data_IF_590475797475
#
_entry.id   IF_590475797475
#
_cell.length_a   1.000
_cell.length_b   1.000
_cell.length_c   1.000
_cell.angle_alpha   90.00
_cell.angle_beta   90.00
_cell.angle_gamma   90.00
#
_symmetry.space_group_name_H-M   'P 1'
#
loop_
_entity.id
_entity.type
_entity.pdbx_description
1 polymer ?
#
# COMPACT_ATOMS: atom_id res chain seq x y z
N UNK A 1 -9.02 -6.66 -3.75
CA UNK A 1 -8.65 -6.63 -2.74
C UNK A 1 -8.43 -6.11 -1.73
N UNK A 2 -8.85 -6.91 -0.29
CA UNK A 2 -9.02 -6.93 1.25
C UNK A 2 -7.81 -5.91 1.33
N UNK A 3 -7.98 -4.80 2.50
CA UNK A 3 -6.57 -4.34 2.96
C UNK A 3 -5.92 -4.96 3.36
N UNK A 4 -6.68 -5.92 4.14
CA UNK A 4 -5.88 -7.13 5.06
C UNK A 4 -4.98 -7.86 4.38
N UNK A 5 -5.17 -8.29 2.98
CA UNK A 5 -4.51 -9.41 2.40
C UNK A 5 -3.50 -8.91 2.10
N UNK A 6 -3.21 -7.51 1.61
CA UNK A 6 -2.25 -6.65 0.84
C UNK A 6 -1.63 -6.38 2.08
N UNK A 7 -1.53 -5.94 3.23
CA UNK A 7 -0.89 -6.04 4.74
C UNK A 7 0.11 -7.46 4.68
N UNK A 8 -1.41 -8.38 4.65
CA UNK A 8 -0.27 -9.78 4.95
C UNK A 8 0.81 -9.96 4.17
N UNK A 9 0.40 -9.81 3.02
CA UNK A 9 2.03 -10.23 1.55
C UNK A 9 2.95 -9.27 1.98
N UNK A 10 2.42 -7.73 2.11
CA UNK A 10 3.96 -6.68 2.71
C UNK A 10 4.43 -7.30 3.76
N UNK A 11 4.03 -7.94 4.49
CA UNK A 11 5.02 -8.51 6.08
C UNK A 11 5.12 -9.85 5.74
N UNK A 12 4.81 -10.63 4.73
CA UNK A 12 5.54 -11.72 4.04
C UNK A 12 6.49 -11.29 3.60
N UNK A 13 6.67 -10.74 2.35
CA UNK A 13 7.90 -9.83 1.90
C UNK A 13 8.77 -9.27 2.65
N UNK A 14 8.24 -8.83 3.48
CA UNK A 14 9.49 -7.67 4.48
C UNK A 14 10.00 -8.66 5.48
N UNK A 15 9.78 -9.76 5.84
CA UNK A 15 10.64 -11.47 6.56
C UNK A 15 11.29 -11.62 5.16
N UNK A 16 11.08 -12.08 4.53
CA UNK A 16 11.62 -13.15 3.22
C UNK A 16 12.77 -11.64 2.79
N UNK A 17 12.78 -10.66 2.46
CA UNK A 17 13.82 -9.30 2.40
C UNK A 17 14.89 -9.62 3.57
N UNK A 18 14.45 -9.48 5.01
CA UNK A 18 15.40 -9.69 5.74
C UNK A 18 15.85 -10.91 5.84
N UNK A 19 15.85 -11.62 5.71
CA UNK A 19 16.17 -13.17 5.73
C UNK A 19 17.56 -13.07 4.56
N UNK A 20 16.74 -12.69 3.22
CA UNK A 20 18.06 -12.33 2.10
C UNK A 20 19.01 -11.67 2.43
N UNK A 21 19.02 -10.39 3.14
CA UNK A 21 19.51 -9.37 3.47
C UNK A 21 20.71 -9.82 4.43
N UNK A 22 20.05 -10.43 5.39
CA UNK A 22 21.18 -11.75 6.44
C UNK A 22 22.03 -12.82 5.33
N UNK A 23 21.30 -13.32 4.51
CA UNK A 23 22.09 -14.30 4.38
C UNK A 23 22.59 -14.51 2.71
N UNK A 24 22.67 -12.93 2.02
CA UNK A 24 23.11 -12.74 0.96
C UNK A 24 23.72 -11.32 0.88
N UNK A 25 24.24 -10.80 -0.23
CA UNK A 25 24.83 -9.59 -0.41
C UNK A 25 23.82 -8.60 -0.94
N UNK A 26 23.62 -7.38 0.08
CA UNK A 26 22.10 -6.67 -0.49
C UNK A 26 22.69 -6.20 -2.35
N UNK A 27 23.52 -6.30 -2.86
CA UNK A 27 23.56 -5.95 -4.64
C UNK A 27 23.42 -7.66 -4.76
N UNK A 28 22.91 -8.34 -4.32
CA UNK A 28 22.65 -9.79 -4.83
C UNK A 28 20.87 -9.59 -5.74
N UNK A 29 21.13 -9.99 -6.56
CA UNK A 29 19.71 -9.81 -7.42
C UNK A 29 18.35 -10.52 -7.04
N UNK A 30 18.36 -11.69 -5.91
CA UNK A 30 17.47 -11.89 -5.21
C UNK A 30 17.41 -11.25 -4.24
N UNK A 31 17.81 -10.20 -3.71
CA UNK A 31 17.73 -9.13 -2.46
C UNK A 31 16.71 -8.36 -3.24
N UNK A 32 17.38 -7.19 -4.74
CA UNK A 32 17.17 -6.27 -6.25
C UNK A 32 15.52 -6.50 -5.79
N UNK A 33 15.57 -8.11 -6.60
CA UNK A 33 14.19 -8.42 -6.64
C UNK A 33 13.15 -8.64 -5.45
N UNK A 34 13.41 -8.94 -4.76
CA UNK A 34 12.50 -8.75 -3.09
C UNK A 34 12.65 -7.85 -2.98
N UNK A 35 13.45 -6.58 -3.16
CA UNK A 35 13.12 -4.90 -2.77
C UNK A 35 12.42 -4.34 -3.52
N UNK A 36 12.48 -4.68 -4.60
CA UNK A 36 11.27 -4.18 -6.08
C UNK A 36 9.71 -4.46 -5.91
N UNK A 37 9.90 -5.92 -5.86
CA UNK A 37 8.31 -6.25 -5.25
C UNK A 37 7.80 -5.77 -3.93
N UNK A 38 8.82 -5.63 -2.83
CA UNK A 38 8.34 -4.82 -1.79
C UNK A 38 7.43 -3.64 -1.96
N UNK A 39 8.41 -2.47 -2.73
CA UNK A 39 8.11 -1.51 -3.19
C UNK A 39 6.75 -1.03 -3.89
N UNK A 40 6.67 -2.34 -4.98
CA UNK A 40 5.27 -2.31 -5.41
C UNK A 40 3.68 -2.13 -4.84
N UNK A 41 4.14 -3.45 -3.67
CA UNK A 41 3.32 -3.68 -2.90
C UNK A 41 3.03 -2.72 -1.54
N UNK A 42 3.82 -1.80 -1.48
CA UNK A 42 3.34 -0.77 -0.71
C UNK A 42 3.03 0.31 -1.35
N UNK A 43 3.28 0.79 -2.72
CA UNK A 43 2.55 1.60 -3.94
C UNK A 43 0.95 1.42 -3.67
N UNK A 44 1.29 -0.08 -3.77
CA UNK A 44 -0.07 -0.47 -4.21
C UNK A 44 -1.16 -0.56 -2.79
N UNK A 45 -0.69 -0.46 -1.62
CA UNK A 45 -1.21 0.07 -0.59
C UNK A 45 -1.30 1.12 -0.37
N UNK A 46 -0.65 1.88 -0.48
CA UNK A 46 -1.05 3.77 -0.47
C UNK A 46 -1.72 4.32 -1.45
N UNK A 47 -1.81 3.76 -2.66
CA UNK A 47 -2.37 4.06 -3.88
C UNK A 47 -3.94 3.70 -2.88
N UNK A 48 -4.49 2.27 -2.69
CA UNK A 48 -5.28 1.98 -2.44
C UNK A 48 -5.98 2.78 -1.23
N UNK A 49 -5.49 2.96 -0.02
CA UNK A 49 -5.57 3.72 1.21
C UNK A 49 -6.10 4.86 0.58
N UNK A 50 -5.33 5.69 -0.33
CA UNK A 50 -5.11 7.10 -0.64
C UNK A 50 -6.68 7.49 -1.94
N UNK A 51 -6.74 6.60 -2.45
CA UNK A 51 -7.95 6.35 -3.38
C UNK A 51 -9.35 6.62 -2.37
N UNK A 52 -8.79 5.07 -1.11
CA UNK A 52 -10.84 5.08 -0.29
C UNK A 52 -10.70 6.66 0.43
N UNK A 53 -9.77 7.59 0.91
CA UNK A 53 -9.90 8.76 1.40
C UNK A 53 -10.35 9.72 0.87
N UNK A 54 -9.66 9.62 -0.49
CA UNK A 54 -10.47 11.05 -1.54
C UNK A 54 -10.96 10.44 -1.99
N UNK A 55 -11.94 9.49 -1.81
CA UNK A 55 -13.53 8.79 -2.48
C UNK A 55 -14.27 9.39 -1.10
N UNK A 56 -13.84 8.94 0.24
CA UNK A 56 -14.63 10.10 1.65
C UNK A 56 -14.63 10.92 1.32
N UNK A 57 -13.61 11.81 1.57
CA UNK A 57 -13.66 13.22 1.49
C UNK A 57 -14.82 14.03 0.55
N UNK A 58 -14.69 13.45 -0.82
CA UNK A 58 -15.67 13.59 -2.16
C UNK A 58 -17.25 13.43 -1.00
N UNK A 59 -17.82 12.15 -0.69
CA UNK A 59 -18.89 12.20 0.07
C UNK A 59 -19.30 13.21 0.69
N UNK A 60 -18.45 13.67 2.07
CA UNK A 60 -18.21 14.29 2.63
C UNK A 60 -18.66 15.65 2.18
N UNK A 61 -18.23 16.56 1.62
CA UNK A 61 -18.13 17.58 0.62
C UNK A 61 -19.61 17.98 0.13
N UNK A 62 -20.24 16.66 -0.60
CA UNK A 62 -21.20 16.46 -1.47
C UNK A 62 -22.92 16.71 -0.48
N UNK A 63 -22.31 16.65 1.12
CA UNK A 63 -23.28 16.70 1.82
C UNK A 63 -23.56 17.77 2.43
N UNK A 64 -22.52 18.89 2.88
CA UNK A 64 -22.85 20.29 2.84
C UNK A 64 -23.42 21.33 1.91
N UNK A 65 -23.59 21.13 0.98
CA UNK A 65 -24.47 22.09 -0.12
C UNK A 65 -25.96 21.45 -0.75
N UNK A 66 -26.19 20.69 0.40
CA UNK A 66 -27.63 20.84 0.08
C UNK A 66 -28.32 21.16 1.61
N UNK A 67 -28.35 22.85 1.49
CA UNK A 67 -29.10 23.49 2.42
C UNK A 67 -29.66 25.02 1.57
N UNK A 68 -30.80 24.96 1.66
CA UNK A 68 -32.25 25.85 1.50
C UNK A 68 -31.47 26.48 -0.42
N UNK A 69 -32.54 26.54 -1.13
CA UNK A 69 -33.36 27.32 -1.86
C UNK A 69 -34.60 27.64 -1.40
N UNK A 70 -35.14 28.55 -0.46
CA UNK A 70 -36.36 28.96 -0.09
C UNK A 70 -36.63 29.98 -1.54
#
# INVERSE_FOLDING_TARGET
MSNSNLLERIEMKREKMLSLSNSHALTSEAVINSSVELDALILEYVTTTNYNRKNFKKRLQKNDTSSYDY
#
